data_IF_431877843453
#
_entry.id   IF_431877843453
#
_cell.length_a   1.000
_cell.length_b   1.000
_cell.length_c   1.000
_cell.angle_alpha   90.00
_cell.angle_beta   90.00
_cell.angle_gamma   90.00
#
_symmetry.space_group_name_H-M   'P 1'
#
loop_
_entity.id
_entity.type
_entity.pdbx_description
1 polymer ?
#
# COMPACT_ATOMS: atom_id res chain seq x y z
N UNK A 1 -31.44 0.58 -24.91
CA UNK A 1 -30.97 0.50 -23.91
C UNK A 1 -30.10 0.79 -23.75
N UNK A 2 -30.14 0.70 -23.71
CA UNK A 2 -29.24 0.84 -23.02
C UNK A 2 -28.37 0.53 -21.80
N UNK A 3 -27.94 0.15 -21.89
CA UNK A 3 -27.73 0.72 -21.11
C UNK A 3 -26.52 0.68 -20.53
N UNK A 4 -26.42 0.12 -20.47
CA UNK A 4 -25.93 -0.41 -20.01
C UNK A 4 -24.98 0.21 -19.17
N UNK A 5 -24.52 0.56 -19.56
CA UNK A 5 -23.95 -0.54 -18.99
C UNK A 5 -23.45 -0.07 -18.62
N UNK A 6 -23.63 -0.35 -18.34
CA UNK A 6 -22.68 -0.53 -17.39
C UNK A 6 -22.58 -0.22 -16.65
N UNK A 7 -22.15 -0.68 -16.52
CA UNK A 7 -21.84 -0.33 -15.80
C UNK A 7 -21.00 -0.72 -15.28
N UNK A 8 -20.91 -0.86 -15.33
CA UNK A 8 -19.93 0.00 -14.71
C UNK A 8 -19.32 -0.63 -14.11
N UNK A 9 -19.56 -0.25 -14.84
CA UNK A 9 -18.08 0.16 -14.55
C UNK A 9 -18.24 -0.11 -13.12
N UNK A 10 -17.95 -0.83 -13.20
CA UNK A 10 -18.01 -1.43 -11.52
C UNK A 10 -16.98 -1.00 -11.25
N UNK A 11 -16.34 -0.24 -10.29
CA UNK A 11 -15.37 -0.47 -9.98
C UNK A 11 -15.00 -1.50 -9.21
N UNK A 12 -13.01 -1.87 -9.10
CA UNK A 12 -12.82 -3.23 -8.68
C UNK A 12 -13.37 -2.87 -7.35
N UNK A 13 -13.34 -4.09 -6.54
CA UNK A 13 -13.30 -4.13 -5.11
C UNK A 13 -12.60 -3.31 -4.30
N UNK A 14 -13.08 -3.03 -3.11
CA UNK A 14 -12.32 -2.58 -2.33
C UNK A 14 -11.62 -3.42 -2.04
N UNK A 15 -10.19 -3.80 -1.11
CA UNK A 15 -9.87 -4.44 -0.48
C UNK A 15 -9.60 -3.68 0.89
N UNK A 16 -9.28 -5.12 1.81
CA UNK A 16 -9.43 -4.63 3.60
C UNK A 16 -8.12 -3.94 3.78
N UNK A 17 -8.06 -2.59 3.28
CA UNK A 17 -6.96 -1.34 4.12
C UNK A 17 -7.21 -1.21 5.50
N UNK A 18 -6.44 -1.46 7.10
CA UNK A 18 -7.07 -1.13 8.03
C UNK A 18 -7.03 0.59 8.14
N UNK A 19 -7.83 1.33 8.55
CA UNK A 19 -8.10 2.72 8.78
C UNK A 19 -7.16 3.14 9.50
N UNK A 20 -6.31 2.19 10.55
CA UNK A 20 -5.06 2.70 10.84
C UNK A 20 -3.59 2.84 9.69
N UNK A 21 -4.04 1.98 8.88
CA UNK A 21 -2.69 1.99 8.12
C UNK A 21 -2.71 3.58 7.68
N UNK A 22 -1.35 4.08 7.42
CA UNK A 22 -1.08 5.29 6.91
C UNK A 22 -0.59 5.29 5.75
N UNK A 23 -0.87 6.80 5.10
CA UNK A 23 -0.66 6.61 3.75
C UNK A 23 0.63 7.83 3.76
N UNK A 24 1.61 7.36 2.72
CA UNK A 24 2.70 8.06 2.46
C UNK A 24 3.33 7.56 0.98
N UNK A 25 4.48 8.47 0.75
CA UNK A 25 5.26 7.94 -0.19
C UNK A 25 6.68 7.26 0.21
N UNK A 26 6.67 5.96 0.03
CA UNK A 26 7.58 4.74 0.04
C UNK A 26 8.85 4.90 -1.07
N UNK A 27 9.60 4.84 -0.93
CA UNK A 27 11.26 4.47 -1.90
C UNK A 27 11.65 2.99 -1.30
N UNK A 28 11.45 2.02 -1.92
CA UNK A 28 12.49 0.67 -2.13
C UNK A 28 13.48 0.56 -2.95
N UNK A 29 14.51 0.97 -2.25
CA UNK A 29 15.88 0.86 -2.67
C UNK A 29 16.89 0.07 -2.94
N UNK A 30 16.62 -0.64 -1.53
CA UNK A 30 17.18 -2.12 -1.00
C UNK A 30 16.22 -2.80 -0.26
N UNK A 31 16.73 -4.24 -0.50
CA UNK A 31 15.80 -5.61 0.69
C UNK A 31 15.70 -4.58 1.73
N UNK A 32 14.89 -5.08 2.29
CA UNK A 32 14.74 -4.66 4.08
C UNK A 32 14.26 -3.98 4.76
N UNK A 33 14.61 -2.39 3.53
CA UNK A 33 14.02 -1.26 4.24
C UNK A 33 13.27 -0.57 3.53
N UNK A 34 13.01 0.48 4.01
CA UNK A 34 12.04 1.91 3.42
C UNK A 34 12.16 2.94 3.75
N UNK A 35 11.98 3.52 2.58
CA UNK A 35 12.47 5.23 3.12
C UNK A 35 11.21 5.73 2.87
N UNK A 36 10.95 6.86 4.16
CA UNK A 36 9.83 7.34 4.08
C UNK A 36 10.09 9.06 4.22
N UNK A 37 9.79 9.99 3.69
CA UNK A 37 10.17 11.55 4.15
C UNK A 37 11.91 11.23 4.53
N UNK A 38 12.34 11.07 3.88
CA UNK A 38 13.91 11.06 3.82
C UNK A 38 14.44 9.85 5.39
N UNK A 39 13.81 9.64 5.86
CA UNK A 39 14.02 8.53 6.79
C UNK A 39 13.33 6.86 6.59
N UNK A 40 14.59 6.14 6.87
CA UNK A 40 14.82 4.46 7.01
C UNK A 40 14.63 4.38 7.70
N UNK A 41 12.80 3.42 7.11
CA UNK A 41 12.10 1.92 8.48
C UNK A 41 12.87 0.78 7.56
N UNK A 42 13.00 0.10 9.02
CA UNK A 42 13.40 -1.44 8.43
C UNK A 42 11.73 -2.33 8.47
N UNK A 43 11.94 -2.88 7.77
CA UNK A 43 10.84 -3.82 7.08
C UNK A 43 10.73 -5.27 8.51
N UNK A 44 9.84 -5.21 9.10
CA UNK A 44 9.94 -6.54 10.12
C UNK A 44 10.05 -8.02 9.06
N UNK A 45 10.34 -9.10 10.35
CA UNK A 45 10.67 -10.24 9.71
C UNK A 45 9.73 -10.43 8.69
N UNK A 46 8.35 -9.90 9.61
CA UNK A 46 7.42 -10.70 9.04
C UNK A 46 6.35 -9.94 8.36
N UNK A 47 7.15 -9.11 7.65
CA UNK A 47 6.44 -8.11 6.80
C UNK A 47 5.86 -8.82 5.64
N UNK A 48 4.70 -8.15 5.12
CA UNK A 48 4.28 -8.17 4.13
C UNK A 48 3.94 -7.02 3.43
N UNK A 49 4.34 -6.99 1.99
CA UNK A 49 3.79 -5.84 0.97
C UNK A 49 2.80 -6.79 -0.07
N UNK A 50 1.74 -5.63 -0.39
CA UNK A 50 1.28 -6.16 -1.39
C UNK A 50 0.71 -5.19 -2.44
N UNK A 51 0.68 -5.98 -3.12
CA UNK A 51 0.59 -5.42 -4.67
C UNK A 51 -0.75 -4.52 -5.30
N UNK A 52 -1.20 -3.74 -6.38
CA UNK A 52 -1.98 -2.75 -6.87
C UNK A 52 -3.26 -4.33 -6.81
N UNK A 53 -2.81 -5.46 -6.86
CA UNK A 53 -3.51 -6.41 -7.17
C UNK A 53 -3.91 -7.33 -5.82
N UNK A 54 -3.43 -6.59 -4.73
CA UNK A 54 -3.49 -7.56 -3.47
C UNK A 54 -2.44 -8.71 -3.22
N UNK A 55 -1.77 -8.82 -4.77
CA UNK A 55 -0.73 -10.22 -4.04
C UNK A 55 0.62 -9.69 -3.26
N UNK A 56 1.35 -10.61 -2.73
CA UNK A 56 2.29 -10.27 -1.91
C UNK A 56 3.61 -10.40 -2.83
N UNK A 57 4.05 -9.31 -2.55
CA UNK A 57 5.23 -8.91 -3.30
C UNK A 57 6.89 -9.52 -2.32
N UNK A 58 7.70 -10.00 -2.56
CA UNK A 58 9.00 -10.38 -1.51
C UNK A 58 9.41 -8.76 -1.86
N UNK A 59 10.16 -8.58 -0.58
CA UNK A 59 10.92 -7.34 -0.26
C UNK A 59 12.31 -7.03 -1.45
N UNK A 60 12.52 -8.41 -1.64
CA UNK A 60 13.76 -8.55 -2.35
C UNK A 60 13.44 -8.37 -3.78
N UNK A 61 11.85 -8.03 -4.23
CA UNK A 61 11.67 -7.97 -5.63
C UNK A 61 11.06 -6.90 -6.07
N UNK A 62 10.86 -6.00 -4.59
CA UNK A 62 10.35 -4.63 -4.72
C UNK A 62 11.14 -3.35 -5.24
N UNK A 63 11.30 -2.34 -6.20
CA UNK A 63 12.18 -1.10 -6.59
C UNK A 63 11.25 -0.03 -6.39
N UNK A 64 11.85 1.00 -6.34
CA UNK A 64 11.52 2.03 -6.45
C UNK A 64 10.28 3.25 -6.00
N UNK A 65 9.44 3.86 -6.38
CA UNK A 65 8.73 5.12 -5.59
C UNK A 65 7.50 4.48 -5.48
N UNK A 66 6.07 4.53 -4.57
CA UNK A 66 5.45 4.17 -4.87
C UNK A 66 4.58 4.82 -3.34
N UNK A 67 3.25 4.93 -3.68
CA UNK A 67 2.30 5.43 -2.77
C UNK A 67 1.42 5.12 -2.21
N UNK A 68 1.80 4.37 -0.68
CA UNK A 68 1.18 2.93 -0.19
C UNK A 68 0.43 3.45 1.31
N UNK A 69 0.08 2.33 1.47
CA UNK A 69 -0.79 2.58 3.35
C UNK A 69 0.08 1.46 3.87
N UNK A 70 0.95 2.17 5.16
CA UNK A 70 1.43 1.45 5.86
C UNK A 70 0.79 1.14 7.36
N UNK A 71 1.12 0.11 7.78
CA UNK A 71 1.19 -0.31 9.90
C UNK A 71 2.79 -0.60 9.84
N UNK A 72 3.28 0.04 11.45
CA UNK A 72 4.40 -0.28 11.96
C UNK A 72 3.95 -1.35 12.92
N UNK A 73 4.70 -1.68 13.20
CA UNK A 73 4.45 -2.76 14.64
C UNK A 73 4.87 -1.92 15.88
N UNK A 74 4.61 -2.71 16.97
CA UNK A 74 5.17 -2.01 18.25
C UNK A 74 6.97 -1.68 18.54
N UNK A 75 7.70 -2.25 17.47
CA UNK A 75 9.21 -1.89 17.52
C UNK A 75 9.63 -0.87 16.53
N UNK A 76 8.12 -0.57 15.91
CA UNK A 76 8.33 0.51 14.88
C UNK A 76 9.09 0.25 13.74
N UNK A 77 8.94 -0.96 13.43
CA UNK A 77 9.09 -1.62 12.19
C UNK A 77 8.04 -1.61 11.18
N UNK A 78 8.24 -1.71 9.93
CA UNK A 78 7.43 -1.68 8.97
C UNK A 78 6.96 -2.84 8.85
N UNK A 79 5.69 -3.20 9.07
CA UNK A 79 4.43 -4.65 9.31
C UNK A 79 3.96 -5.12 8.31
N UNK A 80 3.03 -3.90 7.24
CA UNK A 80 2.24 -3.97 6.79
C UNK A 80 2.31 -3.00 5.52
N UNK A 81 2.17 -3.68 4.51
CA UNK A 81 2.62 -2.40 2.88
C UNK A 81 1.40 -2.77 2.65
N UNK A 82 0.50 -1.81 1.43
CA UNK A 82 -0.21 -1.43 0.47
C UNK A 82 -0.21 -0.84 -0.97
N UNK A 83 0.41 -1.07 -1.92
CA UNK A 83 1.03 -0.45 -3.20
C UNK A 83 -0.48 0.06 -3.24
N UNK A 84 -1.05 1.21 -3.55
CA UNK A 84 -2.26 2.20 -3.94
C UNK A 84 -2.06 1.98 -5.47
N UNK A 85 -3.27 1.50 -5.41
CA UNK A 85 -4.00 2.00 -7.08
C UNK A 85 -4.20 4.00 -7.42
N UNK A 86 -4.14 4.39 -8.48
CA UNK A 86 -4.28 5.44 -8.58
C UNK A 86 -5.66 5.88 -7.67
N UNK A 87 -6.74 5.21 -7.90
CA UNK A 87 -7.87 5.27 -7.64
C UNK A 87 -8.13 5.43 -6.21
N UNK A 88 -6.84 4.61 -5.26
CA UNK A 88 -7.13 4.01 -3.90
C UNK A 88 -5.65 5.54 -3.07
N UNK A 89 -5.17 5.85 -4.26
CA UNK A 89 -4.43 7.03 -3.63
C UNK A 89 -4.92 7.81 -3.87
N UNK A 90 -5.85 8.63 -4.76
CA UNK A 90 -6.73 9.41 -4.78
C UNK A 90 -7.73 10.01 -3.33
N UNK A 91 -8.15 8.19 -2.91
CA UNK A 91 -9.19 8.37 -1.96
C UNK A 91 -8.57 8.79 -0.92
N UNK A 92 -9.52 9.85 -0.03
CA UNK A 92 -9.21 10.73 1.42
C UNK A 92 -9.12 9.44 2.51
N UNK A 93 -8.07 9.80 3.47
CA UNK A 93 -8.01 9.09 4.03
C UNK A 93 -9.27 8.89 4.88
N UNK A 94 -9.70 7.63 5.54
CA UNK A 94 -10.74 7.36 6.75
C UNK A 94 -10.16 8.36 7.90
N UNK A 95 -11.24 8.83 8.52
CA UNK A 95 -11.70 10.13 9.75
C UNK A 95 -10.96 8.60 10.75
N UNK A 96 -10.61 9.37 12.27
CA UNK A 96 -10.28 8.61 12.81
C UNK A 96 -10.53 9.29 14.03
#
# INVERSE_FOLDING_TARGET
>A
MLGLASSLAIAAPSRPIPDDAVKAKASFSRPGAVEVKGAALLLSPGAQIRDTANRIVLPSHIRGEYTVRMLLDNSGQVHRVWILTPEEAAAPMPKR
#
